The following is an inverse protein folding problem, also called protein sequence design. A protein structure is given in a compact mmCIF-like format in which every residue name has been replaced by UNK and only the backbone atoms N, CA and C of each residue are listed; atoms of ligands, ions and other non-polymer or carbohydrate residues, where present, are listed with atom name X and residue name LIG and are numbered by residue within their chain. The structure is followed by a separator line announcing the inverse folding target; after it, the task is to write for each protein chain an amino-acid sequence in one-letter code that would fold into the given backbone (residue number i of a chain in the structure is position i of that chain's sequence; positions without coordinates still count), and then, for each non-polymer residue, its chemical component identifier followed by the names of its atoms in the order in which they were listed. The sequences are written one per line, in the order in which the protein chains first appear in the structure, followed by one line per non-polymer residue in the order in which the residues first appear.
data_IF_430288134421
#
_entry.id   IF_430288134421
#
_cell.length_a   1.000
_cell.length_b   1.000
_cell.length_c   1.000
_cell.angle_alpha   90.00
_cell.angle_beta   90.00
_cell.angle_gamma   90.00
#
_symmetry.space_group_name_H-M   'P 1'
#
loop_
_entity.id
_entity.type
_entity.pdbx_description
1 polymer ?
#
# COMPACT_ATOMS: atom_id res chain seq x y z
N UNK A 1 21.77 23.96 14.92
CA UNK A 1 21.68 22.78 14.36
C UNK A 1 21.34 21.53 15.21
N UNK A 2 21.90 21.39 16.55
CA UNK A 2 21.52 19.98 17.46
C UNK A 2 20.32 20.17 17.96
N UNK A 3 20.24 21.43 18.67
CA UNK A 3 18.52 21.64 19.26
C UNK A 3 17.53 21.07 18.45
N UNK A 4 17.84 21.49 17.26
CA UNK A 4 16.38 20.58 16.68
C UNK A 4 16.13 19.00 16.14
N UNK A 5 17.95 18.61 16.06
CA UNK A 5 18.02 17.22 16.21
C UNK A 5 17.82 16.77 17.08
N UNK A 6 18.16 16.96 18.38
CA UNK A 6 17.61 16.49 19.78
C UNK A 6 16.45 16.80 20.18
N UNK A 7 15.65 17.20 19.48
CA UNK A 7 14.19 17.84 19.18
C UNK A 7 13.21 16.70 18.80
N UNK A 8 14.17 16.36 17.63
CA UNK A 8 13.84 14.95 16.64
C UNK A 8 13.62 13.64 17.26
N UNK A 9 14.70 13.45 18.00
CA UNK A 9 14.88 11.95 18.03
C UNK A 9 14.76 11.45 19.64
N UNK A 10 13.97 13.37 21.06
CA UNK A 10 13.12 12.83 22.14
C UNK A 10 11.71 12.87 21.48
N UNK A 11 11.60 13.31 20.30
CA UNK A 11 10.01 12.84 19.80
C UNK A 11 10.11 11.61 19.30
N UNK A 12 10.78 10.73 18.56
CA UNK A 12 10.46 9.56 18.21
C UNK A 12 11.30 8.42 18.97
N UNK A 13 12.25 8.92 19.99
CA UNK A 13 12.34 8.07 21.53
C UNK A 13 11.01 7.46 22.12
N UNK A 14 9.81 8.40 22.13
CA UNK A 14 8.44 7.96 22.52
C UNK A 14 8.31 6.97 21.62
N UNK A 15 8.26 6.80 20.58
CA UNK A 15 7.79 5.71 19.91
C UNK A 15 8.78 4.48 19.67
N UNK A 16 9.82 4.53 20.63
CA UNK A 16 11.11 3.55 20.99
C UNK A 16 11.41 3.25 19.46
N UNK A 17 11.51 4.69 19.00
CA UNK A 17 12.24 4.85 17.04
C UNK A 17 13.60 5.56 17.61
N UNK A 18 14.50 4.87 17.04
CA UNK A 18 15.87 5.20 16.92
C UNK A 18 15.84 5.70 16.20
N UNK A 19 16.11 7.28 16.05
CA UNK A 19 16.30 8.03 14.84
C UNK A 19 17.76 7.60 14.17
N UNK A 20 18.78 7.15 14.56
CA UNK A 20 20.25 7.58 14.62
C UNK A 20 20.35 5.90 13.62
N UNK A 21 19.06 5.09 13.86
CA UNK A 21 19.19 3.67 13.23
C UNK A 21 18.34 3.76 11.52
N UNK A 22 17.51 4.90 11.52
CA UNK A 22 16.22 5.32 10.40
C UNK A 22 17.25 6.27 9.75
N UNK A 23 17.50 6.14 8.10
CA UNK A 23 17.95 7.31 7.18
C UNK A 23 16.92 8.31 7.22
N UNK A 24 15.45 7.90 7.66
CA UNK A 24 14.81 9.41 6.80
C UNK A 24 13.74 9.73 7.82
N UNK A 25 13.35 10.62 8.68
CA UNK A 25 12.54 11.37 9.56
C UNK A 25 11.01 10.45 8.35
N UNK A 26 11.05 10.36 7.34
CA UNK A 26 10.04 9.51 6.09
C UNK A 26 9.77 8.20 6.85
N UNK A 27 10.90 7.19 7.07
CA UNK A 27 10.98 6.16 7.97
C UNK A 27 10.50 5.83 9.18
N UNK A 28 10.72 7.51 9.94
CA UNK A 28 10.77 7.57 11.56
C UNK A 28 8.88 7.93 11.42
N UNK A 29 8.38 8.48 10.54
CA UNK A 29 7.02 8.65 10.78
C UNK A 29 6.31 7.14 10.21
N UNK A 30 6.78 6.35 9.66
CA UNK A 30 6.09 5.23 9.22
C UNK A 30 6.35 4.12 9.93
N UNK A 31 7.61 4.42 10.82
CA UNK A 31 7.79 3.73 11.74
C UNK A 31 6.91 3.60 13.33
N UNK A 32 6.79 5.09 13.47
CA UNK A 32 5.39 5.97 14.74
C UNK A 32 4.13 5.40 14.67
N UNK A 33 3.87 5.43 12.75
CA UNK A 33 2.68 5.27 12.13
C UNK A 33 2.11 3.50 12.84
N UNK A 34 3.18 2.73 12.16
CA UNK A 34 3.09 1.08 12.75
C UNK A 34 2.88 0.97 14.34
N UNK A 35 4.02 1.64 14.72
CA UNK A 35 3.92 1.46 16.43
C UNK A 35 2.89 2.26 17.11
N UNK A 36 2.21 3.11 16.92
CA UNK A 36 0.75 3.76 16.77
C UNK A 36 -0.35 2.76 16.63
N UNK A 37 -0.04 2.45 15.35
CA UNK A 37 -1.12 1.30 14.64
C UNK A 37 -1.49 0.23 15.95
N UNK A 38 -0.20 -0.65 16.12
CA UNK A 38 0.13 -1.78 17.03
C UNK A 38 -0.26 -1.49 18.43
N UNK A 39 0.42 -0.25 18.81
CA UNK A 39 0.44 0.03 20.50
C UNK A 39 -0.41 1.06 21.07
N UNK A 40 -1.50 1.40 20.38
CA UNK A 40 -2.66 2.73 21.14
C UNK A 40 -2.49 2.99 22.52
N UNK A 41 -2.50 1.98 23.40
CA UNK A 41 -2.49 2.05 24.60
C UNK A 41 -1.25 3.07 25.40
N UNK A 42 0.04 3.06 24.88
CA UNK A 42 0.92 3.70 24.82
C UNK A 42 1.23 5.36 24.66
N UNK A 43 -0.34 5.95 24.27
CA UNK A 43 -0.52 7.15 23.27
C UNK A 43 -1.66 7.98 24.26
N UNK A 44 -1.41 8.93 24.10
CA UNK A 44 -1.84 10.16 25.26
C UNK A 44 -2.01 11.67 24.46
N UNK A 45 -2.88 11.28 23.11
CA UNK A 45 -3.31 12.08 22.27
C UNK A 45 -4.48 12.59 22.60
N UNK A 46 -5.50 13.29 23.04
CA UNK A 46 -7.15 13.54 23.45
C UNK A 46 -7.60 13.74 21.81
N UNK A 47 -7.12 14.50 21.14
CA UNK A 47 -7.74 15.04 19.35
C UNK A 47 -7.44 12.97 18.74
N UNK A 48 -8.63 12.58 18.65
CA UNK A 48 -9.01 11.95 18.24
C UNK A 48 -8.40 9.98 18.37
N UNK A 49 -8.33 9.78 19.47
CA UNK A 49 -8.43 8.71 19.47
C UNK A 49 -8.91 7.16 19.03
N UNK A 50 -7.95 7.24 17.72
CA UNK A 50 -8.70 5.99 16.51
C UNK A 50 -7.67 4.52 17.52
N UNK A 51 -8.36 4.04 18.17
CA UNK A 51 -7.99 2.80 18.60
C UNK A 51 -7.51 1.40 18.02
N UNK A 52 -6.61 1.31 17.50
CA UNK A 52 -6.24 0.13 16.07
C UNK A 52 -5.34 -1.25 17.41
N UNK A 53 -5.84 -2.08 17.70
CA UNK A 53 -5.44 -3.28 18.43
C UNK A 53 -6.08 -2.84 19.57
N UNK A 54 -5.89 -2.04 20.38
CA UNK A 54 -6.70 -1.73 21.94
C UNK A 54 -7.61 -3.23 22.43
N UNK A 55 -8.24 -3.43 21.87
CA UNK A 55 -8.80 -4.59 21.66
C UNK A 55 -8.25 -6.21 21.29
N UNK A 56 -7.24 -5.99 20.87
CA UNK A 56 -6.71 -7.13 19.95
C UNK A 56 -6.50 -7.68 21.49
N UNK A 57 -7.11 -9.28 21.16
CA UNK A 57 -7.22 -10.10 23.01
C UNK A 57 -6.48 -11.39 21.78
N UNK A 58 -5.60 -12.10 22.37
CA UNK A 58 -4.63 -13.02 21.84
C UNK A 58 -5.66 -14.07 22.15
N UNK A 59 -6.45 -14.15 22.76
CA UNK A 59 -7.43 -15.42 22.94
C UNK A 59 -9.12 -15.19 22.47
N UNK A 60 -9.12 -14.25 21.65
CA UNK A 60 -10.28 -14.06 20.98
C UNK A 60 -10.16 -15.05 19.58
N UNK A 61 -11.35 -14.92 19.09
CA UNK A 61 -11.50 -15.54 17.53
C UNK A 61 -11.53 -14.44 16.69
N UNK A 62 -10.57 -13.91 16.05
CA UNK A 62 -10.60 -13.42 14.79
C UNK A 62 -11.10 -13.81 13.61
N UNK A 63 -11.15 -14.78 13.78
CA UNK A 63 -11.52 -15.71 11.81
C UNK A 63 -12.57 -14.78 11.70
N UNK A 64 -12.66 -14.58 10.20
CA UNK A 64 -13.93 -13.91 9.32
C UNK A 64 -14.38 -15.35 8.44
N UNK A 65 -15.28 -15.77 9.58
CA UNK A 65 -15.57 -17.13 9.00
C UNK A 65 -16.95 -16.32 7.82
N UNK A 66 -17.22 -16.93 6.87
CA UNK A 66 -18.51 -16.54 5.51
C UNK A 66 -19.63 -16.96 7.13
N UNK A 67 -20.42 -15.94 7.16
CA UNK A 67 -21.68 -15.96 8.00
C UNK A 67 -22.28 -17.56 7.90
N UNK A 68 -22.59 -17.94 6.81
CA UNK A 68 -23.14 -19.17 6.21
C UNK A 68 -21.99 -19.91 5.62
N UNK A 69 -20.86 -20.34 6.29
CA UNK A 69 -20.22 -21.51 6.44
C UNK A 69 -20.93 -22.73 7.00
N UNK A 70 -21.13 -23.58 6.47
CA UNK A 70 -21.33 -24.70 7.13
C UNK A 70 -20.49 -25.44 8.11
N UNK A 71 -20.83 -26.06 9.22
CA UNK A 71 -19.79 -27.08 10.44
C UNK A 71 -19.29 -27.91 9.30
N UNK A 72 -18.07 -28.38 9.37
CA UNK A 72 -17.40 -29.39 9.00
C UNK A 72 -18.02 -30.66 9.64
N UNK A 73 -17.84 -31.72 8.56
CA UNK A 73 -18.72 -33.08 9.62
C UNK A 73 -17.86 -33.87 9.03
N UNK A 74 -17.27 -34.66 9.78
CA UNK A 74 -15.87 -35.32 9.56
C UNK A 74 -16.79 -36.94 8.68
N UNK A 75 -16.77 -37.09 7.64
CA UNK A 75 -16.73 -38.72 7.21
C UNK A 75 -15.85 -40.14 7.22
N UNK A 76 -16.66 -40.92 7.33
CA UNK A 76 -15.13 -42.18 7.15
C UNK A 76 -14.29 -42.47 6.15
N UNK A 77 -14.96 -41.82 4.84
CA UNK A 77 -14.11 -41.71 3.42
C UNK A 77 -12.94 -40.59 3.98
N UNK A 78 -13.35 -38.97 3.85
CA UNK A 78 -12.39 -38.42 4.69
C UNK A 78 -11.50 -38.80 5.66
N UNK A 79 -11.68 -39.55 6.67
CA UNK A 79 -10.78 -40.13 8.16
C UNK A 79 -9.96 -40.85 7.88
N UNK A 80 -10.16 -41.94 6.85
CA UNK A 80 -9.53 -42.93 5.87
C UNK A 80 -8.48 -42.26 5.23
N UNK A 81 -8.78 -41.34 4.52
CA UNK A 81 -8.02 -40.65 3.60
C UNK A 81 -7.11 -40.27 4.41
N UNK A 82 -7.49 -38.81 5.31
CA UNK A 82 -6.52 -38.38 6.40
C UNK A 82 -5.41 -39.48 7.45
N UNK A 83 -6.05 -40.68 7.63
CA UNK A 83 -5.19 -41.87 8.53
C UNK A 83 -3.99 -42.26 7.40
N UNK A 84 -4.43 -42.37 5.89
CA UNK A 84 -3.35 -42.63 5.05
C UNK A 84 -2.25 -41.44 5.03
N UNK A 85 -2.34 -40.41 5.01
CA UNK A 85 -1.93 -39.53 4.43
C UNK A 85 -0.93 -39.07 5.86
N UNK A 86 -1.24 -39.05 7.17
CA UNK A 86 -0.26 -39.45 8.26
C UNK A 86 0.96 -40.46 8.17
N UNK A 87 0.36 -41.53 8.22
CA UNK A 87 1.52 -42.36 8.12
C UNK A 87 1.92 -42.32 6.99
N UNK A 88 2.02 -41.96 5.93
CA UNK A 88 2.79 -41.41 4.94
C UNK A 88 3.74 -40.59 5.28
N UNK A 89 3.22 -39.38 5.95
CA UNK A 89 4.30 -38.47 6.26
C UNK A 89 4.91 -38.64 7.47
N UNK A 90 4.65 -39.52 8.52
CA UNK A 90 5.30 -40.07 9.61
C UNK A 90 6.59 -41.23 8.33
N UNK A 91 6.33 -42.04 8.16
CA UNK A 91 7.23 -43.09 7.24
C UNK A 91 8.36 -42.08 6.50
N UNK A 92 7.54 -40.92 5.07
CA UNK A 92 8.32 -40.30 5.12
C UNK A 92 9.21 -39.15 6.03
N UNK A 93 9.18 -39.18 7.01
CA UNK A 93 10.21 -38.46 8.04
C UNK A 93 11.13 -39.01 9.20
N UNK A 94 10.59 -40.46 8.68
CA UNK A 94 11.64 -41.86 9.33
C UNK A 94 10.89 -41.97 11.23
N UNK A 95 9.71 -41.40 10.89
CA UNK A 95 9.07 -41.41 12.80
C UNK A 95 8.51 -43.42 12.54
N UNK A 96 8.17 -43.38 13.59
CA UNK A 96 7.70 -44.95 13.97
C UNK A 96 5.34 -44.45 13.78
N UNK A 97 5.44 -45.89 12.45
CA UNK A 97 4.20 -45.76 11.98
C UNK A 97 2.99 -46.63 12.59
N UNK A 98 3.43 -47.44 13.62
CA UNK A 98 2.26 -48.43 14.03
C UNK A 98 1.55 -47.75 15.55
N UNK A 99 1.77 -46.94 15.72
CA UNK A 99 1.27 -45.85 16.73
C UNK A 99 0.50 -44.91 16.26
N UNK A 100 0.72 -44.44 14.96
CA UNK A 100 -0.53 -43.77 13.86
C UNK A 100 -1.34 -43.89 14.17
N UNK A 101 -2.47 -42.38 14.06
CA UNK A 101 -4.15 -42.83 14.10
C UNK A 101 -4.48 -43.59 12.94
N UNK A 102 -5.42 -44.14 13.50
CA UNK A 102 -5.84 -45.02 12.63
C UNK A 102 -7.69 -45.04 12.31
N UNK A 103 -7.88 -45.95 11.20
CA UNK A 103 -9.60 -45.60 11.24
C UNK A 103 -10.52 -46.09 12.23
N UNK A 104 -10.27 -46.54 13.34
CA UNK A 104 -10.77 -47.15 14.07
C UNK A 104 -11.05 -46.32 15.25
N UNK A 105 -10.25 -44.56 14.82
CA UNK A 105 -10.31 -43.28 15.45
C UNK A 105 -11.14 -42.48 15.51
N UNK A 106 -12.10 -43.04 14.57
CA UNK A 106 -13.21 -42.47 13.39
C UNK A 106 -13.86 -41.44 14.69
N UNK A 107 -14.39 -41.95 15.50
CA UNK A 107 -15.96 -41.34 16.55
C UNK A 107 -14.79 -40.09 17.20
N UNK A 108 -13.53 -40.91 18.12
CA UNK A 108 -13.51 -39.60 18.57
C UNK A 108 -12.93 -38.58 17.70
N UNK A 109 -12.68 -38.85 16.52
CA UNK A 109 -12.34 -37.41 16.07
C UNK A 109 -12.93 -36.88 15.06
N UNK A 110 -14.26 -37.23 14.84
CA UNK A 110 -15.15 -36.75 14.83
C UNK A 110 -15.89 -35.87 15.62
N UNK A 111 -16.13 -36.55 16.62
CA UNK A 111 -16.40 -35.67 18.30
C UNK A 111 -15.46 -34.51 18.62
N UNK A 112 -14.24 -34.79 18.11
CA UNK A 112 -13.22 -33.62 18.95
C UNK A 112 -13.37 -32.81 17.53
N UNK A 113 -13.50 -32.47 16.21
CA UNK A 113 -13.90 -31.62 15.57
C UNK A 113 -15.06 -31.42 15.44
N UNK A 114 -15.97 -31.62 16.01
CA UNK A 114 -17.66 -31.25 16.16
C UNK A 114 -17.54 -30.01 17.63
N UNK A 115 -16.58 -29.78 18.77
CA UNK A 115 -16.87 -29.64 19.55
C UNK A 115 -15.38 -28.60 20.39
N UNK A 116 -14.67 -29.07 18.92
CA UNK A 116 -13.13 -28.34 19.67
C UNK A 116 -13.11 -27.25 17.91
N UNK A 117 -12.45 -26.20 18.48
CA UNK A 117 -11.79 -24.99 17.91
C UNK A 117 -10.40 -25.74 17.38
N UNK A 118 -9.70 -24.58 16.59
CA UNK A 118 -8.47 -25.11 15.90
C UNK A 118 -7.22 -24.39 17.52
N UNK A 119 -6.41 -25.26 17.83
CA UNK A 119 -5.64 -24.48 18.95
C UNK A 119 -4.52 -23.62 18.53
N UNK A 120 -4.24 -23.24 17.09
CA UNK A 120 -3.96 -22.05 17.13
C UNK A 120 -4.28 -20.72 16.48
N UNK A 121 -5.17 -20.86 16.24
CA UNK A 121 -6.59 -19.22 15.99
C UNK A 121 -7.74 -19.60 16.38
N UNK A 122 -7.95 -20.29 17.13
CA UNK A 122 -9.56 -20.39 17.92
C UNK A 122 -10.78 -20.54 17.07
N UNK A 123 -10.28 -20.67 15.60
CA UNK A 123 -11.74 -20.66 14.57
C UNK A 123 -12.39 -22.41 14.53
N UNK A 124 -13.67 -21.89 14.92
CA UNK A 124 -13.88 -23.34 14.22
C UNK A 124 -13.74 -24.40 13.26
N UNK A 125 -13.97 -25.14 12.85
CA UNK A 125 -13.79 -25.95 12.00
C UNK A 125 -14.77 -26.15 10.92
N UNK A 126 -14.75 -25.70 9.38
CA UNK A 126 -15.59 -25.53 8.33
C UNK A 126 -15.46 -25.99 7.22
N UNK A 127 -16.29 -26.38 6.04
CA UNK A 127 -15.55 -26.79 4.78
C UNK A 127 -14.79 -25.58 4.35
N UNK A 128 -15.00 -24.57 4.81
CA UNK A 128 -13.54 -23.11 3.96
C UNK A 128 -12.30 -23.20 5.13
N UNK A 129 -12.47 -24.03 6.13
CA UNK A 129 -11.82 -24.12 6.98
C UNK A 129 -11.19 -25.61 7.65
N UNK A 130 -10.74 -26.03 6.68
CA UNK A 130 -10.40 -27.84 7.28
C UNK A 130 -10.33 -27.86 8.57
N UNK A 131 -10.31 -29.28 8.97
CA UNK A 131 -9.29 -29.62 10.53
C UNK A 131 -8.42 -30.45 10.01
N UNK A 132 -7.40 -30.34 10.35
CA UNK A 132 -5.98 -31.21 10.42
C UNK A 132 -5.73 -31.33 12.14
N UNK A 133 -4.87 -32.51 12.00
CA UNK A 133 -3.75 -32.92 13.49
C UNK A 133 -2.63 -32.33 13.64
N UNK A 134 -2.53 -31.18 14.25
CA UNK A 134 -0.57 -30.70 14.25
C UNK A 134 0.11 -31.14 15.14
N UNK A 135 0.78 -31.64 15.42
CA UNK A 135 2.05 -32.19 16.19
C UNK A 135 2.41 -31.19 17.48
N UNK A 136 2.60 -32.00 18.46
CA UNK A 136 3.04 -31.40 19.81
C UNK A 136 4.62 -31.01 19.59
N UNK A 137 4.82 -32.51 19.31
CA UNK A 137 6.09 -32.57 18.89
C UNK A 137 6.41 -33.29 17.38
N UNK A 138 7.48 -32.99 16.73
CA UNK A 138 7.36 -32.80 15.73
C UNK A 138 8.34 -34.00 15.33
N UNK A 139 8.86 -34.74 16.46
CA UNK A 139 9.53 -35.98 16.23
C UNK A 139 9.10 -37.32 16.21
N UNK A 140 7.95 -36.52 17.04
CA UNK A 140 7.00 -37.85 17.32
C UNK A 140 6.07 -38.29 16.39
N UNK A 141 5.11 -39.30 16.36
CA UNK A 141 4.21 -39.87 15.12
C UNK A 141 2.98 -39.28 15.56
N UNK A 142 1.87 -39.46 14.44
CA UNK A 142 0.68 -38.74 15.06
C UNK A 142 -0.21 -39.79 15.85
N UNK A 143 -0.18 -39.41 17.26
CA UNK A 143 -1.10 -40.34 17.83
C UNK A 143 -2.16 -39.24 18.53
N UNK A 144 -3.02 -39.81 19.46
CA UNK A 144 -4.08 -39.25 20.04
C UNK A 144 -3.44 -37.88 21.19
N UNK A 145 -2.34 -38.77 21.80
CA UNK A 145 -1.33 -38.15 22.75
C UNK A 145 -0.56 -36.36 22.20
N UNK A 146 -0.03 -36.97 21.06
CA UNK A 146 0.82 -35.74 20.46
C UNK A 146 -0.17 -34.89 19.28
N UNK A 147 -1.25 -34.96 19.33
CA UNK A 147 -1.97 -34.19 18.26
C UNK A 147 -3.04 -33.71 18.88
N UNK A 148 -2.84 -31.93 17.96
CA UNK A 148 -4.09 -31.29 18.58
C UNK A 148 -4.55 -30.75 17.64
N UNK A 149 -6.12 -30.54 17.57
CA UNK A 149 -6.75 -30.10 16.29
C UNK A 149 -6.19 -29.04 16.04
N UNK A 150 -5.86 -28.77 14.52
CA UNK A 150 -5.70 -27.16 14.10
C UNK A 150 -6.20 -27.57 12.79
N UNK A 151 -6.25 -25.67 12.03
CA UNK A 151 -6.55 -25.99 10.70
C UNK A 151 -5.94 -26.02 9.89
N UNK A 152 -6.17 -26.56 8.89
CA UNK A 152 -4.71 -26.91 7.78
C UNK A 152 -3.76 -25.79 7.51
N UNK A 153 -4.23 -24.90 7.21
CA UNK A 153 -3.18 -23.21 6.90
C UNK A 153 -2.38 -23.06 8.11
N UNK A 154 -3.35 -23.05 9.45
CA UNK A 154 -2.22 -22.79 10.34
C UNK A 154 -1.13 -23.83 10.68
N UNK A 155 -1.77 -25.45 10.26
CA UNK A 155 -0.51 -26.15 10.95
C UNK A 155 0.60 -26.19 9.70
N UNK A 156 0.06 -25.95 8.72
CA UNK A 156 0.95 -25.54 7.88
C UNK A 156 2.23 -24.31 8.12
N UNK A 157 1.45 -22.63 8.46
CA UNK A 157 1.72 -21.88 8.88
C UNK A 157 2.83 -21.80 10.49
N UNK A 158 2.24 -23.17 10.73
CA UNK A 158 3.24 -23.33 12.19
C UNK A 158 4.66 -24.03 11.48
N UNK A 159 4.14 -25.11 10.89
CA UNK A 159 5.75 -26.14 10.75
C UNK A 159 6.40 -26.53 11.86
N UNK A 160 7.13 -25.89 11.85
CA UNK A 160 8.53 -26.11 13.25
C UNK A 160 8.74 -24.94 13.75
N UNK A 161 7.90 -23.83 13.57
CA UNK A 161 7.82 -22.69 14.54
C UNK A 161 7.75 -22.79 15.86
N UNK A 162 8.05 -21.46 16.56
CA UNK A 162 7.34 -21.26 17.94
C UNK A 162 5.72 -21.37 17.95
N UNK A 163 5.21 -22.07 18.70
CA UNK A 163 3.43 -22.21 18.82
C UNK A 163 2.88 -20.82 18.93
N UNK A 164 3.81 -20.47 20.16
CA UNK A 164 3.10 -18.63 20.57
C UNK A 164 3.09 -17.76 19.58
N UNK A 165 4.04 -17.52 18.84
CA UNK A 165 4.85 -16.96 18.36
C UNK A 165 3.60 -16.47 16.60
N UNK A 166 3.77 -17.76 16.43
CA UNK A 166 2.73 -18.27 15.05
C UNK A 166 1.52 -18.16 15.52
N UNK A 167 0.92 -18.33 16.57
CA UNK A 167 -0.57 -17.96 16.73
C UNK A 167 -0.77 -16.68 17.08
N UNK A 168 0.69 -15.84 17.49
CA UNK A 168 0.46 -14.13 17.59
C UNK A 168 0.02 -13.93 16.29
N UNK A 169 0.96 -14.50 15.19
CA UNK A 169 1.14 -13.80 13.98
C UNK A 169 -0.31 -14.01 12.75
N UNK A 170 -1.02 -14.88 13.34
CA UNK A 170 -1.92 -15.46 12.58
C UNK A 170 -2.91 -14.95 12.93
N UNK A 171 -3.42 -14.54 14.45
CA UNK A 171 -4.11 -13.70 15.41
C UNK A 171 -3.86 -12.39 14.63
N UNK A 172 -2.98 -12.08 14.56
CA UNK A 172 -2.48 -10.30 13.82
C UNK A 172 -3.00 -10.05 12.69
N UNK A 173 -3.09 -11.43 11.58
CA UNK A 173 -3.37 -11.13 10.46
C UNK A 173 -4.94 -11.00 10.13
N UNK A 174 -5.25 -11.97 10.86
CA UNK A 174 -7.02 -12.07 11.40
C UNK A 174 -7.39 -10.67 11.42
N UNK A 175 -7.22 -10.48 12.64
CA UNK A 175 -7.47 -9.18 13.19
C UNK A 175 -7.60 -8.03 12.02
N UNK A 176 -6.57 -7.64 11.60
CA UNK A 176 -6.23 -6.63 10.33
C UNK A 176 -6.80 -7.14 9.47
N UNK A 177 -7.31 -8.31 8.91
CA UNK A 177 -8.27 -8.73 7.65
C UNK A 177 -9.83 -8.07 8.25
N UNK A 178 -10.33 -8.52 9.39
CA UNK A 178 -11.35 -8.17 9.97
C UNK A 178 -11.34 -6.45 9.75
N UNK A 179 -10.74 -5.82 10.39
CA UNK A 179 -10.76 -4.16 10.81
C UNK A 179 -10.21 -3.92 9.23
N UNK A 180 -9.96 -4.32 8.04
CA UNK A 180 -9.13 -3.91 6.74
C UNK A 180 -7.79 -3.06 6.81
N UNK A 181 -7.37 -3.14 8.04
CA UNK A 181 -6.36 -2.69 8.25
C UNK A 181 -5.34 -2.62 6.83
N UNK A 182 -4.22 -2.19 6.74
CA UNK A 182 -3.08 -2.36 5.78
C UNK A 182 -2.37 -3.39 6.04
N UNK A 183 -1.76 -4.41 4.87
CA UNK A 183 -1.15 -5.72 4.57
C UNK A 183 -0.06 -5.83 3.92
N UNK A 184 0.71 -7.06 3.89
CA UNK A 184 1.69 -7.04 3.19
C UNK A 184 1.00 -7.31 2.10
N UNK A 185 1.59 -6.93 0.80
CA UNK A 185 0.94 -6.99 -0.61
C UNK A 185 1.49 -8.34 -0.99
N UNK A 186 0.46 -9.45 -1.32
CA UNK A 186 0.70 -10.66 -1.77
C UNK A 186 0.44 -11.69 -2.82
N UNK A 187 -0.41 -10.16 -3.82
CA UNK A 187 -0.69 -10.56 -4.86
C UNK A 187 0.92 -9.68 -5.74
N UNK A 188 1.47 -10.20 -6.56
CA UNK A 188 2.68 -10.13 -7.53
C UNK A 188 2.46 -8.64 -8.48
N UNK A 189 1.09 -8.93 -8.84
CA UNK A 189 0.68 -7.42 -10.04
C UNK A 189 0.54 -6.69 -9.07
N UNK A 190 -0.12 -6.82 -7.89
CA UNK A 190 -0.53 -5.38 -7.46
C UNK A 190 0.58 -4.67 -7.07
N UNK A 191 1.69 -5.56 -6.39
CA UNK A 191 3.09 -5.10 -6.42
C UNK A 191 4.03 -4.19 -7.24
N UNK A 192 3.89 -5.03 -8.40
CA UNK A 192 4.18 -4.50 -9.83
C UNK A 192 4.07 -3.42 -10.12
N UNK A 193 2.09 -3.26 -9.94
CA UNK A 193 1.90 -1.56 -10.12
C UNK A 193 2.10 -0.80 -9.23
N UNK A 194 2.13 -1.09 -8.27
CA UNK A 194 2.29 0.13 -7.09
C UNK A 194 4.07 0.39 -7.48
N UNK A 195 4.69 -0.65 -7.17
CA UNK A 195 6.31 0.00 -8.14
C UNK A 195 6.48 0.98 -8.78
N UNK A 196 5.62 0.38 -9.64
CA UNK A 196 5.82 1.60 -10.43
C UNK A 196 5.21 3.71 -10.28
N UNK A 197 4.39 3.24 -9.20
CA UNK A 197 4.15 4.65 -8.61
C UNK A 197 5.32 5.51 -8.18
N UNK A 198 6.41 4.69 -7.57
CA UNK A 198 7.54 4.90 -6.54
C UNK A 198 8.53 5.33 -7.38
N UNK A 199 8.21 7.06 -7.55
CA UNK A 199 8.99 8.17 -8.31
C UNK A 199 9.85 8.53 -7.08
N UNK A 200 11.50 8.92 -7.41
CA UNK A 200 12.13 9.84 -6.12
C UNK A 200 11.13 11.11 -6.29
N UNK A 201 11.16 12.02 -5.26
CA UNK A 201 10.57 13.28 -5.19
C UNK A 201 11.59 14.30 -6.40
N UNK A 202 10.69 15.55 -6.89
CA UNK A 202 11.34 16.32 -7.88
C UNK A 202 12.59 17.42 -7.06
N UNK A 203 13.89 16.78 -6.72
CA UNK A 203 14.86 17.58 -6.43
C UNK A 203 15.04 18.72 -7.88
N UNK A 204 14.43 19.40 -7.75
CA UNK A 204 14.30 20.86 -8.75
C UNK A 204 14.60 22.05 -7.28
N UNK A 205 16.32 21.95 -7.46
CA UNK A 205 17.02 23.41 -7.29
C UNK A 205 16.80 24.22 -7.87
N UNK A 206 15.45 25.17 -8.19
CA UNK A 206 15.75 26.35 -9.33
C UNK A 206 16.33 27.05 -8.74
N UNK A 207 17.35 27.25 -9.56
CA UNK A 207 18.39 28.69 -9.52
C UNK A 207 17.40 29.75 -10.15
N UNK A 208 16.66 30.25 -9.77
CA UNK A 208 15.92 31.58 -10.18
C UNK A 208 15.84 32.53 -9.28
N UNK A 209 16.98 33.57 -9.60
CA UNK A 209 16.28 35.08 -8.89
C UNK A 209 15.65 35.70 -8.85
N UNK A 210 15.13 35.86 -8.17
CA UNK A 210 13.98 36.73 -7.82
C UNK A 210 14.05 37.78 -6.96
N UNK A 211 13.79 38.90 -7.23
CA UNK A 211 14.59 40.20 -6.37
C UNK A 211 13.46 40.83 -6.36
N UNK A 212 12.54 41.61 -5.35
CA UNK A 212 11.36 42.23 -5.03
C UNK A 212 11.80 43.46 -5.39
N UNK A 213 10.54 43.89 -6.02
CA UNK A 213 10.32 45.41 -7.12
C UNK A 213 11.15 45.80 -8.53
N UNK A 214 11.93 44.35 -8.55
CA UNK A 214 12.89 43.99 -10.23
C UNK A 214 12.46 43.33 -11.25
N UNK A 215 12.13 42.10 -10.37
CA UNK A 215 11.80 40.65 -11.26
C UNK A 215 10.52 41.16 -12.18
N UNK A 216 9.80 40.41 -13.16
CA UNK A 216 9.01 40.68 -13.74
C UNK A 216 8.48 39.36 -13.50
N UNK A 217 7.05 39.21 -13.23
CA UNK A 217 6.18 38.13 -13.17
C UNK A 217 5.72 37.22 -14.88
N UNK A 218 6.76 36.14 -14.99
CA UNK A 218 6.25 35.08 -16.20
C UNK A 218 4.82 34.68 -16.42
N UNK A 219 4.46 35.06 -17.60
CA UNK A 219 3.32 34.39 -17.60
C UNK A 219 3.54 33.40 -19.13
N UNK A 220 2.94 32.17 -19.32
CA UNK A 220 2.92 31.44 -19.99
C UNK A 220 1.77 31.08 -20.69
N UNK A 221 1.48 31.16 -21.88
CA UNK A 221 0.55 31.16 -23.21
C UNK A 221 1.30 30.22 -23.99
N UNK A 222 -0.29 29.34 -24.01
CA UNK A 222 -0.10 28.34 -25.55
C UNK A 222 -0.70 29.00 -26.57
N UNK A 223 -0.13 28.94 -27.55
CA UNK A 223 -0.80 29.45 -29.36
C UNK A 223 -1.03 28.40 -29.46
N UNK A 224 -2.28 27.83 -29.96
CA UNK A 224 -2.64 26.85 -30.71
C UNK A 224 -2.59 26.39 -32.43
N UNK A 225 -2.66 27.76 -33.13
CA UNK A 225 -2.00 27.83 -34.07
C UNK A 225 -0.48 27.49 -34.54
N UNK A 226 0.43 27.93 -33.72
CA UNK A 226 2.12 27.52 -34.21
C UNK A 226 2.26 26.54 -32.61
N UNK A 227 1.32 25.81 -32.38
CA UNK A 227 1.58 24.67 -31.06
C UNK A 227 2.80 24.84 -30.37
N UNK A 228 3.07 26.45 -30.16
CA UNK A 228 4.61 26.75 -29.08
C UNK A 228 3.89 27.65 -28.16
N UNK A 229 4.28 27.25 -26.65
CA UNK A 229 4.22 28.01 -25.27
C UNK A 229 4.98 29.22 -25.29
N UNK A 230 4.32 29.93 -25.49
CA UNK A 230 5.03 31.48 -25.28
C UNK A 230 5.11 32.16 -23.86
N UNK A 231 6.30 32.33 -23.55
CA UNK A 231 6.81 32.96 -22.23
C UNK A 231 7.22 34.11 -22.52
N UNK A 232 6.60 35.22 -21.18
CA UNK A 232 6.32 36.62 -21.89
C UNK A 232 6.57 37.30 -20.22
N UNK A 233 7.33 38.30 -19.85
CA UNK A 233 6.89 38.80 -18.41
C UNK A 233 6.01 39.55 -18.68
N UNK A 234 4.99 39.92 -18.06
CA UNK A 234 3.84 40.88 -17.43
C UNK A 234 4.05 42.17 -16.67
N UNK A 235 3.27 42.82 -16.91
CA UNK A 235 3.83 44.29 -16.33
C UNK A 235 3.65 44.38 -14.56
N UNK A 236 3.71 43.37 -13.91
CA UNK A 236 3.66 42.66 -12.81
C UNK A 236 5.05 42.58 -12.35
N UNK A 237 5.39 43.62 -11.29
CA UNK A 237 6.50 42.92 -10.34
C UNK A 237 6.65 42.13 -9.17
N UNK A 238 7.16 41.24 -8.99
CA UNK A 238 7.25 40.50 -7.82
C UNK A 238 7.58 41.66 -6.76
N UNK A 239 6.78 41.62 -5.42
CA UNK A 239 6.74 42.37 -4.40
C UNK A 239 7.42 42.33 -2.98
N UNK A 240 7.26 40.37 -2.98
CA UNK A 240 7.67 39.84 -2.37
C UNK A 240 8.05 38.00 -2.43
N UNK A 241 9.08 37.89 -1.51
CA UNK A 241 9.20 36.43 -1.72
C UNK A 241 9.43 36.12 -0.29
N UNK A 242 8.02 34.64 -0.53
CA UNK A 242 8.14 33.73 0.67
C UNK A 242 8.80 32.49 0.27
N UNK A 243 9.36 31.91 1.15
CA UNK A 243 9.70 30.30 1.02
C UNK A 243 8.45 29.55 1.97
N UNK A 244 7.70 28.97 1.52
CA UNK A 244 6.64 28.18 2.18
C UNK A 244 7.53 26.53 2.49
N UNK A 245 8.26 26.29 3.10
CA UNK A 245 8.96 24.93 3.20
C UNK A 245 7.79 24.25 4.13
N UNK A 246 6.67 23.49 3.15
CA UNK A 246 6.29 22.49 3.38
C UNK A 246 6.45 21.39 4.01
N UNK A 247 6.15 21.31 5.02
CA UNK A 247 6.56 19.54 6.06
C UNK A 247 5.72 18.81 5.52
N UNK A 248 4.50 19.22 4.55
CA UNK A 248 3.44 18.44 3.28
C UNK A 248 4.13 17.36 2.41
N UNK A 249 5.38 16.80 2.56
CA UNK A 249 5.89 15.93 1.70
C UNK A 249 4.68 14.29 2.43
N UNK A 250 4.29 14.34 3.35
CA UNK A 250 2.88 13.43 3.59
C UNK A 250 1.70 13.46 3.96
N UNK A 251 1.28 13.69 2.55
CA UNK A 251 -0.21 13.98 2.84
C UNK A 251 -1.30 12.56 3.76
N UNK A 252 -0.34 11.43 3.96
CA UNK A 252 -0.66 10.45 5.41
C UNK A 252 -0.85 10.76 6.45
N UNK A 253 -0.27 12.26 7.11
CA UNK A 253 -0.79 12.88 7.75
C UNK A 253 -1.72 13.89 8.04
N UNK A 254 -2.44 14.00 7.32
CA UNK A 254 -3.77 14.61 7.21
C UNK A 254 -5.06 13.49 6.98
N UNK A 255 -4.56 11.93 6.66
CA UNK A 255 -5.31 11.48 6.00
C UNK A 255 -7.03 11.01 7.33
N UNK A 256 -7.62 10.46 6.33
CA UNK A 256 -8.96 10.37 7.55
C UNK A 256 -9.44 11.80 8.58
N UNK A 257 -8.84 12.37 8.35
CA UNK A 257 -9.38 14.28 8.58
C UNK A 257 -10.33 14.43 7.84
N UNK A 258 -11.71 14.94 7.78
CA UNK A 258 -12.67 15.75 7.38
C UNK A 258 -12.10 16.89 7.17
N UNK A 259 -12.38 16.91 5.22
CA UNK A 259 -11.66 18.44 4.51
C UNK A 259 -13.19 18.80 3.49
N UNK A 260 -13.46 19.64 2.87
CA UNK A 260 -14.68 20.26 2.56
C UNK A 260 -14.42 19.91 1.19
N UNK A 261 -12.56 20.36 0.49
CA UNK A 261 -12.44 19.76 -0.53
C UNK A 261 -11.80 18.53 -1.29
N UNK A 262 -12.05 17.37 -0.50
CA UNK A 262 -12.19 16.13 -0.88
C UNK A 262 -14.19 15.72 -1.12
N UNK A 263 -14.50 16.05 -2.35
CA UNK A 263 -16.24 15.71 -2.48
C UNK A 263 -16.53 14.84 -2.61
N UNK A 264 -15.30 13.72 -2.94
CA UNK A 264 -15.90 12.00 -3.69
C UNK A 264 -15.60 11.09 -1.98
N UNK A 265 -15.48 11.00 -1.47
CA UNK A 265 -15.82 10.13 0.10
C UNK A 265 -16.04 10.99 1.49
N UNK A 266 -16.92 11.43 1.51
CA UNK A 266 -17.94 11.38 2.58
C UNK A 266 -16.42 13.30 3.14
N UNK A 267 -15.75 13.99 2.29
CA UNK A 267 -15.17 14.77 3.13
C UNK A 267 -13.62 14.26 3.47
N UNK A 268 -13.22 13.30 3.05
CA UNK A 268 -12.61 12.18 3.47
C UNK A 268 -11.41 11.64 2.97
N UNK A 269 -9.90 11.53 3.03
CA UNK A 269 -9.32 10.93 2.27
C UNK A 269 -8.74 9.74 3.45
N UNK A 270 -9.62 8.34 2.41
CA UNK A 270 -9.39 7.24 3.23
C UNK A 270 -7.89 6.66 2.57
N UNK A 271 -7.08 6.11 3.59
CA UNK A 271 -5.95 5.44 3.37
C UNK A 271 -6.03 4.13 2.58
N UNK A 272 -5.27 3.23 1.48
CA UNK A 272 -5.75 1.79 1.54
C UNK A 272 -4.87 0.90 2.56
N UNK A 273 -6.41 0.23 2.85
CA UNK A 273 -6.39 -0.95 3.85
C UNK A 273 -6.13 -2.07 2.66
N UNK A 274 -6.76 -3.57 3.28
CA UNK A 274 -6.40 -4.29 2.49
C UNK A 274 -6.95 -4.53 1.09
N UNK A 275 -5.98 -4.79 0.24
CA UNK A 275 -6.29 -5.27 -1.11
C UNK A 275 -7.41 -6.40 -1.22
N UNK A 276 -8.63 -5.91 -2.02
CA UNK A 276 -9.79 -6.38 -2.59
C UNK A 276 -9.51 -7.09 -3.82
N UNK A 277 -9.11 -6.74 -4.86
CA UNK A 277 -8.88 -7.40 -6.23
C UNK A 277 -8.27 -6.24 -7.21
N UNK A 278 -7.52 -7.04 -8.37
CA UNK A 278 -6.94 -6.63 -9.72
C UNK A 278 -7.87 -7.18 -10.84
N UNK A 279 -7.61 -6.41 -11.43
CA UNK A 279 -8.35 -6.47 -12.71
C UNK A 279 -7.63 -5.72 -13.80
N UNK A 280 -7.42 -6.36 -15.24
CA UNK A 280 -7.41 -5.19 -16.52
C UNK A 280 -8.52 -5.30 -17.33
N UNK A 281 -9.53 -5.66 -16.91
CA UNK A 281 -10.92 -5.28 -17.58
C UNK A 281 -11.13 -3.93 -17.53
N UNK A 282 -11.37 -3.12 -19.27
CA UNK A 282 -11.78 -2.41 -19.05
C UNK A 282 -12.80 -1.39 -18.46
N UNK A 283 -14.14 -2.17 -18.88
CA UNK A 283 -15.29 -1.96 -18.13
C UNK A 283 -15.15 -2.06 -16.62
N UNK A 284 -14.59 -2.61 -15.70
CA UNK A 284 -14.47 -2.58 -14.54
C UNK A 284 -13.84 -1.70 -13.60
N UNK A 285 -12.20 -1.16 -14.72
CA UNK A 285 -11.53 0.07 -14.41
C UNK A 285 -12.22 1.27 -14.74
N UNK A 286 -13.14 1.76 -15.82
CA UNK A 286 -13.85 2.87 -15.63
C UNK A 286 -14.75 2.85 -14.68
N UNK A 287 -16.00 1.88 -14.36
CA UNK A 287 -16.79 1.58 -13.58
C UNK A 287 -16.24 1.92 -11.56
N UNK A 288 -15.03 1.79 -11.54
CA UNK A 288 -14.56 1.83 -10.25
C UNK A 288 -13.85 3.44 -10.41
N UNK A 289 -13.58 4.02 -11.42
CA UNK A 289 -13.24 5.03 -11.40
C UNK A 289 -14.31 6.37 -11.47
N UNK A 290 -15.09 5.94 -11.97
CA UNK A 290 -16.37 7.32 -12.49
C UNK A 290 -17.65 6.91 -11.08
N UNK A 291 -17.60 5.51 -10.29
CA UNK A 291 -18.62 5.52 -9.39
C UNK A 291 -17.94 6.69 -8.24
N UNK A 292 -16.55 6.65 -8.31
CA UNK A 292 -15.78 7.60 -6.98
C UNK A 292 -15.88 7.31 -5.80
N UNK A 293 -16.16 6.04 -5.39
CA UNK A 293 -16.21 5.37 -4.25
C UNK A 293 -15.04 4.37 -4.00
N UNK A 294 -14.52 4.15 -4.33
CA UNK A 294 -13.38 2.91 -4.08
C UNK A 294 -12.08 3.67 -4.17
N UNK A 295 -11.36 3.06 -2.99
CA UNK A 295 -10.08 3.14 -3.16
C UNK A 295 -9.19 2.65 -3.97
N UNK A 296 -8.39 3.04 -5.26
CA UNK A 296 -7.75 2.42 -6.01
C UNK A 296 -6.23 3.26 -6.34
N UNK A 297 -5.86 2.55 -7.29
CA UNK A 297 -4.58 2.62 -7.89
C UNK A 297 -4.78 2.11 -9.10
N UNK A 298 -4.87 3.20 -10.25
CA UNK A 298 -5.31 2.88 -11.49
C UNK A 298 -4.11 2.94 -12.92
N UNK A 299 -3.87 2.63 -13.68
CA UNK A 299 -2.67 2.55 -14.90
C UNK A 299 -3.56 2.83 -16.35
N UNK A 300 -3.57 4.25 -16.20
CA UNK A 300 -4.60 4.58 -17.16
C UNK A 300 -3.48 5.61 -18.27
N UNK A 301 -4.32 6.00 -19.70
CA UNK A 301 -3.73 6.85 -20.49
C UNK A 301 -5.03 7.88 -20.76
N UNK A 302 -4.05 9.11 -20.95
CA UNK A 302 -5.04 10.49 -21.06
C UNK A 302 -4.57 11.66 -21.39
N UNK A 303 -5.12 12.58 -22.20
CA UNK A 303 -4.95 14.07 -21.79
C UNK A 303 -5.77 15.18 -21.40
N UNK A 304 -5.52 15.97 -21.12
CA UNK A 304 -6.31 17.55 -21.36
C UNK A 304 -6.48 18.29 -22.69
N UNK A 305 -7.62 18.46 -23.03
CA UNK A 305 -7.83 19.34 -24.45
C UNK A 305 -7.19 20.61 -24.13
N UNK A 306 -6.68 20.70 -25.40
CA UNK A 306 -5.64 22.14 -25.96
C UNK A 306 -6.55 23.18 -25.17
N UNK A 307 -7.93 23.53 -24.78
CA UNK A 307 -8.49 24.50 -24.74
C UNK A 307 -8.73 24.45 -22.58
N UNK A 308 -7.84 23.55 -22.20
CA UNK A 308 -7.63 23.44 -20.98
C UNK A 308 -5.77 24.02 -20.81
N UNK A 309 -5.05 24.20 -21.58
CA UNK A 309 -3.99 23.98 -21.64
C UNK A 309 -3.31 25.62 -21.14
N UNK A 310 -3.95 26.49 -21.49
CA UNK A 310 -3.55 27.93 -20.42
C UNK A 310 -3.83 27.91 -19.31
N UNK A 311 -4.94 27.12 -18.78
CA UNK A 311 -5.43 27.12 -17.11
C UNK A 311 -4.68 26.44 -16.43
N UNK A 312 -3.45 25.18 -17.40
CA UNK A 312 -3.37 24.27 -16.61
C UNK A 312 -1.57 24.44 -16.56
N UNK A 313 -0.98 25.31 -17.21
CA UNK A 313 0.52 25.86 -17.88
C UNK A 313 0.86 26.30 -16.78
N UNK A 314 0.65 27.50 -15.82
CA UNK A 314 1.27 27.42 -14.71
C UNK A 314 1.83 26.75 -13.79
N UNK A 315 0.92 25.32 -14.14
CA UNK A 315 1.40 23.73 -13.07
C UNK A 315 0.86 22.61 -13.50
N UNK A 316 1.49 22.55 -14.68
CA UNK A 316 1.09 21.61 -15.34
C UNK A 316 0.61 20.07 -14.71
N UNK A 317 -0.34 19.75 -14.08
CA UNK A 317 -0.55 18.40 -13.17
C UNK A 317 -0.25 16.93 -12.92
N UNK A 318 0.40 16.82 -14.11
CA UNK A 318 0.90 15.38 -14.11
C UNK A 318 2.27 15.09 -14.33
N UNK A 319 3.19 15.09 -13.07
CA UNK A 319 4.22 14.44 -12.79
C UNK A 319 4.92 13.52 -13.47
N UNK A 320 5.55 13.40 -14.04
CA UNK A 320 6.46 11.97 -14.91
C UNK A 320 7.85 12.18 -15.25
N UNK A 321 8.53 10.59 -14.60
CA UNK A 321 9.61 10.67 -15.53
C UNK A 321 10.01 10.59 -16.80
N UNK A 322 10.62 11.28 -17.27
CA UNK A 322 10.74 11.15 -19.12
C UNK A 322 11.99 11.04 -19.14
N UNK A 323 12.70 10.72 -20.21
CA UNK A 323 13.64 10.50 -20.83
C UNK A 323 14.01 11.25 -21.83
N UNK A 324 15.10 12.27 -21.27
CA UNK A 324 15.29 13.41 -22.16
C UNK A 324 17.01 13.32 -22.91
N UNK A 325 16.74 13.54 -24.12
CA UNK A 325 18.55 13.44 -25.36
C UNK A 325 18.77 14.47 -24.89
N UNK A 326 20.46 14.70 -24.67
CA UNK A 326 20.79 15.87 -24.52
C UNK A 326 21.32 16.33 -25.73
N UNK A 327 20.22 16.33 -26.67
CA UNK A 327 19.87 16.94 -28.25
C UNK A 327 19.83 18.29 -28.30
N UNK A 328 20.08 19.30 -28.86
CA UNK A 328 20.20 20.62 -29.08
C UNK A 328 18.75 21.08 -29.76
N UNK A 329 18.14 20.78 -30.16
CA UNK A 329 16.98 20.24 -30.77
C UNK A 329 15.58 20.42 -29.42
N UNK A 330 16.17 19.69 -28.00
CA UNK A 330 15.60 19.19 -26.95
C UNK A 330 15.77 20.20 -26.06
N UNK A 331 17.28 20.55 -25.85
CA UNK A 331 17.40 21.14 -24.56
C UNK A 331 16.94 22.80 -24.96
N UNK A 332 17.25 23.19 -26.45
CA UNK A 332 17.78 24.03 -26.65
C UNK A 332 19.20 24.89 -27.08
N UNK A 333 19.34 25.82 -27.90
CA UNK A 333 21.07 26.28 -27.85
C UNK A 333 21.82 26.48 -27.27
N UNK A 334 21.02 27.11 -26.47
CA UNK A 334 21.88 28.12 -24.86
C UNK A 334 22.55 26.79 -23.91
N UNK A 335 21.41 25.76 -23.64
CA UNK A 335 22.00 25.07 -22.32
C UNK A 335 22.99 23.72 -23.14
N UNK A 336 22.49 23.70 -24.37
CA UNK A 336 23.37 22.55 -25.51
C UNK A 336 24.86 23.01 -25.53
N UNK A 337 24.74 24.23 -25.61
CA UNK A 337 25.90 25.11 -26.12
C UNK A 337 26.79 25.85 -24.76
N UNK A 338 26.43 25.54 -23.21
CA UNK A 338 26.98 25.40 -22.20
C UNK A 338 27.65 24.31 -21.87
N UNK A 339 26.84 23.06 -22.19
CA UNK A 339 26.81 21.69 -21.57
C UNK A 339 28.04 21.11 -22.96
N UNK A 340 28.98 21.91 -23.97
CA UNK A 340 29.71 21.78 -24.57
C UNK A 340 30.88 22.43 -24.24
N UNK A 341 30.52 23.78 -23.68
CA UNK A 341 31.80 24.41 -23.28
C UNK A 341 32.08 23.93 -22.13
N UNK A 342 31.64 23.32 -20.97
CA UNK A 342 32.33 22.77 -20.04
C UNK A 342 32.29 21.16 -20.42
N UNK A 343 32.32 20.77 -20.96
CA UNK A 343 32.19 19.25 -21.51
C UNK A 343 31.87 17.97 -20.87
N UNK A 344 30.13 18.48 -20.48
CA UNK A 344 29.04 17.47 -19.93
C UNK A 344 28.83 16.33 -21.22
N UNK A 345 28.62 15.22 -20.35
CA UNK A 345 27.67 13.82 -21.04
C UNK A 345 26.47 14.30 -22.19
N UNK A 346 27.23 14.63 -23.45
CA UNK A 346 26.33 14.89 -24.18
C UNK A 346 25.14 13.67 -24.78
N UNK A 347 25.80 12.67 -25.17
CA UNK A 347 25.48 11.05 -25.86
C UNK A 347 24.33 10.18 -24.62
N UNK A 348 24.28 11.07 -23.25
CA UNK A 348 23.53 10.49 -22.36
C UNK A 348 22.17 11.14 -22.28
N UNK A 349 21.05 9.59 -22.02
CA UNK A 349 19.77 10.08 -22.04
C UNK A 349 19.81 10.50 -20.38
N UNK A 350 19.09 11.49 -19.98
CA UNK A 350 18.98 11.89 -18.77
C UNK A 350 17.74 11.46 -18.46
N UNK A 351 17.34 10.69 -16.84
CA UNK A 351 15.48 10.42 -16.58
C UNK A 351 14.83 11.72 -15.60
N UNK A 352 14.66 12.47 -15.77
CA UNK A 352 14.29 14.01 -15.23
C UNK A 352 12.77 13.54 -14.94
N UNK A 353 12.21 14.13 -13.88
CA UNK A 353 11.23 14.07 -13.01
C UNK A 353 10.36 15.61 -13.68
N UNK A 354 9.32 15.52 -14.31
CA UNK A 354 8.91 16.94 -14.96
C UNK A 354 6.72 16.66 -14.89
N UNK A 355 6.55 18.10 -15.43
CA UNK A 355 5.24 18.03 -14.89
C UNK A 355 4.34 18.12 -17.00
N UNK A 356 3.77 17.48 -17.04
CA UNK A 356 3.55 17.74 -18.78
C UNK A 356 1.59 17.78 -18.40
N UNK A 357 0.90 18.14 -19.15
CA UNK A 357 -0.70 18.49 -19.74
C UNK A 357 -1.04 17.44 -20.27
N UNK A 358 -0.43 15.71 -20.63
CA UNK A 358 -0.75 14.88 -20.83
C UNK A 358 -0.05 13.61 -20.35
N UNK A 359 -0.14 12.32 -20.25
CA UNK A 359 0.15 10.93 -20.19
C UNK A 359 1.17 10.67 -21.05
N UNK A 360 1.63 11.76 -22.50
CA UNK A 360 2.75 11.60 -23.30
C UNK A 360 2.26 10.12 -24.11
N UNK A 361 1.20 10.27 -23.82
CA UNK A 361 0.86 8.82 -24.76
C UNK A 361 1.24 7.31 -24.27
N UNK A 362 1.60 7.71 -23.12
CA UNK A 362 2.20 6.26 -22.59
C UNK A 362 1.12 6.17 -21.05
N UNK A 363 1.29 4.60 -20.96
CA UNK A 363 0.36 4.18 -19.68
C UNK A 363 0.85 5.28 -18.40
N UNK A 364 0.42 5.80 -17.34
CA UNK A 364 0.64 6.24 -16.07
C UNK A 364 0.04 5.34 -15.58
N UNK A 365 0.61 5.44 -14.03
CA UNK A 365 -0.37 4.97 -12.44
C UNK A 365 -1.16 6.21 -11.67
N UNK A 366 -1.63 6.33 -11.36
CA UNK A 366 -2.14 7.56 -10.29
C UNK A 366 -3.47 6.70 -8.99
N UNK A 367 -3.19 7.33 -8.15
CA UNK A 367 -3.95 6.51 -6.82
C UNK A 367 -5.56 7.38 -7.17
N UNK A 368 -6.36 7.08 -6.43
CA UNK A 368 -8.17 7.53 -6.72
C UNK A 368 -8.21 8.83 -7.02
N UNK A 369 -7.34 9.53 -5.81
CA UNK A 369 -7.92 11.19 -5.35
C UNK A 369 -6.99 11.62 -6.49
N UNK A 370 -5.39 11.60 -6.94
CA UNK A 370 -5.07 12.53 -7.81
C UNK A 370 -6.10 12.04 -9.15
N UNK A 371 -6.16 11.39 -9.70
CA UNK A 371 -6.70 10.71 -10.78
C UNK A 371 -8.46 11.37 -10.75
N UNK A 372 -9.03 11.63 -9.68
CA UNK A 372 -10.28 12.23 -9.79
C UNK A 372 -10.24 13.96 -9.66
N UNK A 373 -8.97 14.33 -9.07
CA UNK A 373 -8.68 15.58 -9.16
C UNK A 373 -8.63 15.96 -10.73
N UNK A 374 -7.33 15.26 -11.68
CA UNK A 374 -7.24 15.50 -12.76
C UNK A 374 -8.62 15.33 -13.79
N UNK A 375 -9.09 14.28 -13.79
CA UNK A 375 -10.75 13.94 -14.12
C UNK A 375 -11.78 15.63 -14.08
N UNK A 376 -11.86 16.10 -12.81
CA UNK A 376 -12.59 17.54 -12.57
C UNK A 376 -11.63 18.56 -13.35
N UNK A 377 -10.31 18.30 -13.30
CA UNK A 377 -9.56 19.52 -14.56
C UNK A 377 -10.07 19.29 -15.82
N UNK A 378 -10.68 18.20 -16.21
CA UNK A 378 -11.14 17.55 -17.51
C UNK A 378 -9.65 16.94 -18.40
N UNK A 379 -9.39 16.26 -17.64
CA UNK A 379 -8.70 14.62 -18.14
C UNK A 379 -9.69 13.91 -18.67
N UNK A 380 -9.14 13.58 -19.92
CA UNK A 380 -10.02 12.75 -20.74
C UNK A 380 -8.96 11.38 -20.65
N UNK A 381 -9.96 10.13 -20.14
CA UNK A 381 -9.19 8.67 -19.72
C UNK A 381 -9.35 8.38 -21.86
N UNK A 382 -8.33 7.91 -22.17
CA UNK A 382 -8.17 7.64 -23.88
C UNK A 382 -8.27 5.77 -23.63
N UNK A 383 -7.66 5.59 -22.52
CA UNK A 383 -7.28 3.41 -22.22
C UNK A 383 -7.10 3.47 -21.01
N UNK A 384 -7.34 2.19 -20.33
CA UNK A 384 -7.56 1.58 -19.70
C UNK A 384 -6.83 0.51 -19.46
N UNK A 385 -5.97 0.32 -18.71
CA UNK A 385 -4.56 -1.26 -18.56
C UNK A 385 -5.17 -2.17 -17.29
N UNK A 386 -4.68 -1.18 -16.17
CA UNK A 386 -4.90 -2.16 -14.59
C UNK A 386 -5.78 -1.28 -13.59
N UNK A 387 -5.98 -2.18 -12.58
CA UNK A 387 -6.68 -1.24 -11.25
C UNK A 387 -6.77 -2.50 -10.43
N UNK A 388 -6.09 -2.05 -8.95
CA UNK A 388 -5.91 -2.63 -8.13
C UNK A 388 -7.44 -1.61 -7.08
N UNK A 389 -7.85 -2.46 -6.32
CA UNK A 389 -8.84 -1.94 -5.43
C UNK A 389 -8.52 -2.19 -4.11
N UNK A 390 -8.64 -1.32 -2.85
CA UNK A 390 -8.35 -1.59 -1.53
C UNK A 390 -9.57 -1.42 -0.81
N UNK A 391 -9.47 -2.20 0.44
CA UNK A 391 -10.36 -1.36 1.48
C UNK A 391 -10.09 -0.14 1.96
N UNK A 392 -11.47 0.96 2.26
CA UNK A 392 -11.16 2.05 3.26
C UNK A 392 -10.40 1.76 4.20
N UNK A 393 -9.52 2.71 4.92
CA UNK A 393 -8.98 2.29 6.18
C UNK A 393 -9.21 4.25 6.33
N UNK A 394 -9.22 4.11 7.86
CA UNK A 394 -9.09 5.55 8.73
C UNK A 394 -8.18 5.15 9.36
N UNK A 395 -7.44 4.09 9.32
CA UNK A 395 -5.96 3.95 10.56
C UNK A 395 -5.40 5.05 11.13
N UNK A 396 -5.36 6.24 10.09
CA UNK A 396 -3.99 7.45 9.95
C UNK A 396 -4.71 8.70 9.68
#
# INVERSE_FOLDING_TARGET
MVKPLMNLIDTFEQFNIDVLHYISIASCTYATKHYSTYFPSKFNLESDKQTYYEDFDINVDYSNPNPNAKPFELTVGYWKSKCYHYKQQDYKAGRETEKNVTTDDYDYYKQLFETSMCSICNAKFTYDNLPSLDRQDNELPHTKANCLPACVSCNIAHANRDPKITSLHIKMRQYAIKHNLPMTISDERIYKLLRECITGGLAAVFHRENIAGKTHINELTYDEQSNKVISQDNENVVTHVFALDGNSLYPSSYSSIKNENIPYTDNRMYMAGRSRFYSEKPFVIKSCIDQRKEIFVAKVKGYFPKSEYNNLLPLPPIFRNIEIENKEEVIGEYVYSQAQKHSLPMTKKDRKLTTLVDTNGQYMVFNNYYLWLLIDLGFIITDYKAITVFEKNTAY
#
